data_IF_839025682141
#
_entry.id   IF_839025682141
#
_cell.length_a   1.000
_cell.length_b   1.000
_cell.length_c   1.000
_cell.angle_alpha   90.00
_cell.angle_beta   90.00
_cell.angle_gamma   90.00
#
_symmetry.space_group_name_H-M   'P 1'
#
loop_
_entity.id
_entity.type
_entity.pdbx_description
1 polymer ?
#
# COMPACT_ATOMS: atom_id res chain seq x y z
N UNK A 1 14.90 -10.96 -0.86
CA UNK A 1 15.57 -9.40 -1.91
C UNK A 1 14.95 -10.00 -3.33
N UNK A 2 14.88 -10.56 -3.97
CA UNK A 2 14.17 -10.29 -5.65
C UNK A 2 12.91 -9.50 -5.61
N UNK A 3 11.88 -10.20 -5.23
CA UNK A 3 10.29 -9.85 -4.97
C UNK A 3 10.02 -8.64 -4.04
N UNK A 4 11.22 -8.30 -3.23
CA UNK A 4 11.32 -6.82 -2.45
C UNK A 4 12.04 -5.90 -3.98
N UNK A 5 12.77 -5.81 -4.34
CA UNK A 5 13.22 -5.19 -5.53
C UNK A 5 12.54 -4.65 -6.34
N UNK A 6 11.68 -6.17 -6.82
CA UNK A 6 10.74 -6.18 -8.22
C UNK A 6 9.56 -5.17 -7.85
N UNK A 7 8.82 -5.30 -6.50
CA UNK A 7 8.28 -4.37 -5.96
C UNK A 7 8.53 -2.96 -5.33
N UNK A 8 9.39 -3.10 -4.89
CA UNK A 8 10.28 -1.64 -5.22
C UNK A 8 10.91 -0.92 -6.89
N UNK A 9 10.68 -1.85 -7.56
CA UNK A 9 11.20 -0.84 -8.52
C UNK A 9 9.55 -0.89 -9.05
N UNK A 10 8.32 -1.08 -9.02
CA UNK A 10 7.05 -0.97 -8.80
C UNK A 10 6.68 -0.16 -8.63
N UNK A 11 7.06 0.60 -7.23
CA UNK A 11 6.38 1.37 -6.62
C UNK A 11 6.88 2.60 -6.77
N UNK A 12 8.40 2.38 -7.42
CA UNK A 12 8.87 3.81 -8.00
C UNK A 12 8.43 4.18 -9.20
N UNK A 13 8.13 3.14 -10.44
CA UNK A 13 7.82 3.58 -11.63
C UNK A 13 6.12 3.86 -11.24
N UNK A 14 5.38 3.31 -10.67
CA UNK A 14 3.97 3.39 -10.72
C UNK A 14 3.33 4.46 -9.83
N UNK A 15 4.36 4.81 -8.47
CA UNK A 15 3.88 6.17 -7.71
C UNK A 15 4.44 7.88 -8.53
N UNK A 16 5.64 7.33 -9.18
CA UNK A 16 6.43 8.78 -9.83
C UNK A 16 5.60 8.89 -11.27
N UNK A 17 4.72 8.12 -11.98
CA UNK A 17 3.74 8.40 -13.09
C UNK A 17 2.39 8.38 -12.74
N UNK A 18 2.06 8.12 -11.69
CA UNK A 18 0.87 8.69 -10.83
C UNK A 18 1.03 10.18 -10.34
N UNK A 19 2.29 10.67 -9.85
CA UNK A 19 2.32 11.68 -9.94
C UNK A 19 2.28 13.28 -11.09
N UNK A 20 3.31 12.54 -11.95
CA UNK A 20 3.72 13.23 -13.36
C UNK A 20 1.83 13.39 -13.97
N UNK A 21 1.22 11.89 -13.99
CA UNK A 21 -0.32 12.26 -14.48
C UNK A 21 -1.06 13.23 -13.72
N UNK A 22 -1.16 13.33 -12.49
CA UNK A 22 -1.95 14.43 -11.76
C UNK A 22 -1.45 15.81 -12.12
N UNK A 23 -0.48 16.41 -12.29
CA UNK A 23 0.93 17.09 -12.42
C UNK A 23 0.65 17.69 -13.96
N UNK A 24 0.64 16.78 -14.73
CA UNK A 24 0.69 17.45 -15.92
C UNK A 24 -0.96 17.86 -16.81
N UNK A 25 -2.19 17.19 -15.73
CA UNK A 25 -3.61 17.37 -16.16
C UNK A 25 -3.91 17.30 -14.42
N UNK A 26 -4.15 18.68 -14.00
CA UNK A 26 -4.66 18.97 -12.45
C UNK A 26 -6.55 18.64 -12.54
N UNK A 27 -7.07 19.27 -14.02
CA UNK A 27 -8.18 19.56 -14.37
C UNK A 27 -8.64 18.26 -14.03
N UNK A 28 -8.24 16.83 -14.11
CA UNK A 28 -9.43 15.78 -14.37
C UNK A 28 -8.99 15.40 -12.47
N UNK A 29 -8.68 16.29 -11.40
CA UNK A 29 -9.58 16.36 -10.04
C UNK A 29 -9.98 17.09 -9.76
N UNK A 30 -11.47 17.66 -10.91
CA UNK A 30 -12.37 18.43 -10.48
C UNK A 30 -13.73 17.26 -10.96
N UNK A 31 -12.96 16.60 -12.06
CA UNK A 31 -14.15 15.26 -12.53
C UNK A 31 -13.40 13.75 -12.01
N UNK A 32 -13.68 13.57 -11.09
CA UNK A 32 -13.12 11.87 -11.01
C UNK A 32 -13.94 10.79 -11.15
N UNK A 33 -15.16 11.13 -11.17
CA UNK A 33 -15.98 9.93 -11.51
C UNK A 33 -15.65 9.74 -13.50
N UNK A 34 -15.87 10.61 -14.26
CA UNK A 34 -16.43 10.56 -15.97
C UNK A 34 -14.82 11.32 -16.36
N UNK A 35 -13.37 11.82 -15.38
CA UNK A 35 -12.27 12.24 -16.02
C UNK A 35 -11.33 10.91 -16.38
N UNK A 36 -11.42 11.03 -17.82
CA UNK A 36 -10.30 9.52 -18.77
C UNK A 36 -8.99 10.35 -19.08
N UNK A 37 -8.14 9.97 -19.02
CA UNK A 37 -6.65 10.51 -19.48
C UNK A 37 -5.87 8.28 -19.89
N UNK A 38 -5.30 8.85 -21.39
CA UNK A 38 -4.75 7.51 -21.39
C UNK A 38 -3.59 7.01 -20.73
N UNK A 39 -2.73 8.20 -20.29
CA UNK A 39 -1.56 7.99 -19.35
C UNK A 39 -2.21 7.11 -17.88
N UNK A 40 -3.36 7.73 -17.40
CA UNK A 40 -3.55 7.13 -16.28
C UNK A 40 -4.23 5.85 -16.66
N UNK A 41 -4.95 5.79 -17.36
CA UNK A 41 -5.38 4.17 -17.94
C UNK A 41 -4.07 3.17 -17.96
N UNK A 42 -3.03 3.55 -18.29
CA UNK A 42 -2.02 2.89 -18.78
C UNK A 42 -1.65 2.56 -17.73
N UNK A 43 -1.06 3.37 -16.95
CA UNK A 43 -0.90 3.21 -15.64
C UNK A 43 -1.63 1.94 -14.87
N UNK A 44 -2.80 2.51 -14.57
CA UNK A 44 -3.70 1.40 -14.10
C UNK A 44 -4.12 0.05 -14.85
N UNK A 45 -3.37 -0.47 -15.81
CA UNK A 45 -3.15 -1.63 -16.60
C UNK A 45 -1.58 -1.76 -15.82
N UNK A 46 -0.57 -1.42 -15.98
CA UNK A 46 0.64 -1.58 -15.86
C UNK A 46 0.36 -2.17 -14.03
N UNK A 47 0.02 -1.48 -13.47
CA UNK A 47 -0.30 -1.57 -11.96
C UNK A 47 -1.27 -3.12 -11.53
N UNK A 48 -2.28 -3.39 -12.37
CA UNK A 48 -2.97 -4.30 -12.21
C UNK A 48 -2.21 -5.42 -13.00
N UNK A 49 -1.08 -5.34 -14.09
CA UNK A 49 -0.81 -6.45 -14.20
C UNK A 49 0.27 -6.97 -13.16
N UNK A 50 0.90 -6.03 -12.73
CA UNK A 50 2.20 -5.58 -11.32
C UNK A 50 1.60 -6.73 -10.15
N UNK A 51 0.04 -6.43 -9.70
CA UNK A 51 -0.59 -6.96 -9.09
C UNK A 51 -0.97 -8.36 -8.96
N UNK A 52 -1.01 -8.80 -10.12
CA UNK A 52 -1.67 -10.41 -10.53
C UNK A 52 -0.14 -10.81 -10.54
N UNK A 53 1.05 -10.16 -11.41
CA UNK A 53 2.02 -11.32 -10.98
C UNK A 53 2.53 -11.08 -9.68
N UNK A 54 2.69 -10.68 -8.84
CA UNK A 54 3.04 -10.43 -7.55
C UNK A 54 1.85 -11.85 -6.53
N UNK A 55 0.86 -11.81 -7.26
CA UNK A 55 -0.20 -12.52 -6.26
C UNK A 55 0.49 -14.02 -6.56
N UNK A 56 0.26 -14.11 -7.91
CA UNK A 56 1.05 -15.75 -8.56
C UNK A 56 2.26 -15.76 -7.76
N UNK A 57 3.24 -14.85 -7.76
CA UNK A 57 4.77 -15.67 -7.16
C UNK A 57 4.30 -15.73 -5.84
N UNK A 58 3.35 -14.98 -5.50
CA UNK A 58 3.29 -15.78 -3.61
C UNK A 58 2.70 -17.24 -3.27
N UNK A 59 1.88 -17.17 -4.55
CA UNK A 59 1.20 -18.48 -4.48
C UNK A 59 1.99 -19.74 -4.67
N UNK A 60 2.73 -19.59 -6.01
CA UNK A 60 3.60 -20.44 -6.60
C UNK A 60 4.57 -20.80 -5.69
N UNK A 61 5.06 -20.03 -4.98
CA UNK A 61 6.17 -19.73 -3.95
C UNK A 61 5.94 -20.74 -2.39
N UNK A 62 4.52 -21.19 -2.61
CA UNK A 62 3.88 -22.11 -1.14
C UNK A 62 3.99 -21.03 0.19
N UNK A 63 3.76 -19.73 -0.53
CA UNK A 63 3.75 -18.62 1.03
C UNK A 63 2.87 -17.76 1.49
N UNK A 64 1.80 -18.48 0.56
CA UNK A 64 0.19 -18.00 0.85
C UNK A 64 -0.28 -17.93 2.15
N UNK A 65 -0.06 -18.97 2.89
CA UNK A 65 -0.24 -19.00 4.26
C UNK A 65 0.23 -18.14 5.01
N UNK A 66 1.33 -17.76 4.68
CA UNK A 66 2.09 -16.97 5.49
C UNK A 66 1.89 -15.38 5.09
N UNK A 67 1.30 -15.06 4.02
CA UNK A 67 1.23 -13.95 3.94
C UNK A 67 -0.33 -13.31 2.87
N UNK A 68 -1.17 -14.08 3.44
CA UNK A 68 -3.12 -14.48 2.93
C UNK A 68 -3.22 -13.03 3.08
N UNK A 69 -3.13 -11.98 4.23
CA UNK A 69 -3.55 -10.77 4.41
C UNK A 69 -2.88 -9.91 3.00
N UNK A 70 -1.91 -10.59 2.47
CA UNK A 70 -1.60 -9.68 1.43
C UNK A 70 -2.11 -9.80 0.09
N UNK A 71 -2.42 -11.25 -0.11
CA UNK A 71 -3.37 -11.39 -0.83
C UNK A 71 -4.80 -11.11 -1.06
N UNK A 72 -5.53 -11.27 -0.10
CA UNK A 72 -6.70 -10.30 -0.05
C UNK A 72 -6.76 -9.05 -0.29
N UNK A 73 -5.60 -8.53 0.14
CA UNK A 73 -5.19 -7.04 -0.14
C UNK A 73 -5.10 -6.90 -2.05
N UNK A 74 -4.33 -7.32 -2.42
CA UNK A 74 -4.07 -8.03 -4.11
C UNK A 74 -5.42 -8.13 -4.39
N UNK A 75 -6.14 -9.28 -3.98
CA UNK A 75 -7.82 -9.37 -4.93
C UNK A 75 -8.30 -8.04 -4.77
N UNK A 76 -8.63 -7.35 -3.59
CA UNK A 76 -9.25 -6.29 -3.50
C UNK A 76 -8.88 -5.27 -4.90
N UNK A 77 -7.57 -5.19 -4.65
CA UNK A 77 -6.67 -3.66 -6.20
C UNK A 77 -7.13 -4.21 -7.03
N UNK A 78 -7.25 -5.58 -7.66
CA UNK A 78 -6.79 -6.02 -8.63
C UNK A 78 -8.28 -5.91 -9.33
N UNK A 79 -9.23 -6.65 -8.42
CA UNK A 79 -10.54 -6.34 -8.77
C UNK A 79 -11.38 -5.01 -8.79
N UNK A 80 -11.15 -4.33 -7.69
CA UNK A 80 -11.00 -2.65 -8.57
C UNK A 80 -10.71 -2.39 -9.94
N UNK A 81 -8.96 -1.93 -9.68
CA UNK A 81 -8.62 -1.81 -11.33
C UNK A 81 -9.34 -2.35 -12.33
N UNK A 82 -9.65 -3.64 -12.44
CA UNK A 82 -10.12 -4.43 -13.51
C UNK A 82 -11.40 -3.62 -13.76
N UNK A 83 -12.17 -3.84 -12.65
CA UNK A 83 -13.63 -2.88 -12.60
C UNK A 83 -13.30 -1.81 -13.93
N UNK A 84 -12.80 -0.63 -13.09
CA UNK A 84 -12.22 0.57 -13.75
C UNK A 84 -11.84 0.39 -15.00
N UNK A 85 -10.77 -0.27 -15.63
CA UNK A 85 -10.34 -0.47 -17.10
C UNK A 85 -11.27 -1.00 -17.78
N UNK A 86 -12.03 -1.81 -17.55
CA UNK A 86 -13.18 -2.47 -18.63
C UNK A 86 -14.37 -1.16 -18.64
N UNK A 87 -14.93 -0.76 -17.83
CA UNK A 87 -15.82 0.49 -17.73
C UNK A 87 -15.02 1.70 -18.15
N UNK A 88 -13.75 2.05 -17.94
CA UNK A 88 -13.18 3.29 -18.26
C UNK A 88 -13.55 4.55 -17.34
N UNK A 89 -14.45 4.51 -16.23
CA UNK A 89 -14.78 5.64 -15.50
C UNK A 89 -14.10 5.16 -13.64
N UNK A 90 -13.66 6.31 -13.07
CA UNK A 90 -13.27 6.14 -11.82
C UNK A 90 -11.93 6.19 -12.20
N UNK A 91 -10.91 6.75 -13.30
CA UNK A 91 -9.79 6.19 -13.12
C UNK A 91 -8.79 7.27 -12.63
N UNK A 92 -8.97 8.72 -12.40
CA UNK A 92 -8.44 9.53 -11.50
C UNK A 92 -8.64 8.78 -10.41
N UNK A 93 -9.88 8.05 -9.50
CA UNK A 93 -9.73 7.69 -8.23
C UNK A 93 -8.58 6.55 -8.23
N UNK A 94 -8.31 5.92 -9.16
CA UNK A 94 -7.70 4.95 -9.06
C UNK A 94 -5.92 5.32 -8.78
N UNK A 95 -5.50 6.61 -10.16
CA UNK A 95 -4.26 7.10 -10.06
C UNK A 95 -4.47 7.65 -8.37
N UNK A 96 -4.97 8.28 -8.12
CA UNK A 96 -5.42 9.03 -6.66
C UNK A 96 -4.46 7.27 -5.17
N UNK A 97 -5.61 6.69 -5.74
CA UNK A 97 -5.14 5.11 -5.60
C UNK A 97 -3.72 4.75 -4.61
N UNK A 98 -3.14 4.97 -6.38
CA UNK A 98 -1.63 4.23 -6.40
C UNK A 98 -0.82 5.73 -5.92
N UNK A 99 -1.63 6.62 -5.61
CA UNK A 99 -0.33 8.05 -4.64
C UNK A 99 0.18 6.69 -3.11
N UNK A 100 -0.33 5.78 -3.03
CA UNK A 100 -0.20 5.14 -2.13
C UNK A 100 1.46 4.36 -2.46
N UNK A 101 1.73 4.05 -3.72
CA UNK A 101 3.33 3.73 -4.14
C UNK A 101 4.24 5.16 -3.39
N UNK A 102 3.94 5.81 -3.56
CA UNK A 102 5.13 6.71 -3.09
C UNK A 102 5.53 6.36 -2.14
N UNK A 103 4.71 6.41 -1.02
CA UNK A 103 4.80 5.95 0.48
C UNK A 103 5.79 4.46 0.97
N UNK A 104 5.11 3.95 -0.17
CA UNK A 104 6.00 2.52 -0.39
C UNK A 104 7.11 2.45 -0.74
N UNK A 105 7.95 3.82 -1.56
CA UNK A 105 9.54 3.85 -1.91
C UNK A 105 10.03 3.90 -0.57
N UNK A 106 9.55 5.03 0.56
CA UNK A 106 10.03 5.08 1.83
C UNK A 106 10.34 3.81 2.76
N UNK A 107 9.12 3.50 2.52
CA UNK A 107 8.97 2.10 3.20
C UNK A 107 9.87 1.44 3.43
N UNK A 108 9.71 0.63 1.54
CA UNK A 108 10.85 -0.25 1.36
C UNK A 108 12.13 -0.09 1.65
N UNK A 109 12.55 1.30 1.61
CA UNK A 109 14.25 2.15 2.03
C UNK A 109 14.21 1.84 3.28
N UNK A 110 13.15 2.15 4.39
CA UNK A 110 13.40 1.75 5.81
C UNK A 110 13.55 0.39 5.87
N UNK A 111 13.07 -0.44 5.00
CA UNK A 111 13.15 -1.83 5.86
C UNK A 111 14.24 -2.83 5.13
N UNK A 112 14.92 -2.17 3.86
CA UNK A 112 15.98 -2.14 3.85
C UNK A 112 17.47 -1.70 4.79
N UNK A 113 16.90 -0.62 5.48
CA UNK A 113 18.05 -0.04 6.49
C UNK A 113 18.23 -0.77 7.48
N UNK A 114 16.96 -1.33 7.74
CA UNK A 114 16.69 -2.20 9.08
C UNK A 114 17.28 -3.85 8.80
N UNK A 115 17.08 -4.18 7.57
CA UNK A 115 18.07 -5.21 7.43
C UNK A 115 19.34 -4.92 7.02
N UNK A 116 20.16 -4.10 6.57
CA UNK A 116 21.43 -4.38 6.10
C UNK A 116 22.30 -3.73 7.47
N UNK A 117 21.48 -3.79 8.91
CA UNK A 117 22.40 -3.24 10.18
C UNK A 117 23.59 -2.67 10.53
N UNK A 118 23.28 -1.31 9.35
CA UNK A 118 23.92 -0.26 9.22
C UNK A 118 24.09 0.56 10.52
N UNK A 119 25.15 0.88 10.90
CA UNK A 119 25.02 1.38 12.54
C UNK A 119 24.97 2.65 12.58
N UNK A 120 23.55 3.75 11.60
CA UNK A 120 23.78 4.86 11.77
C UNK A 120 22.43 5.46 12.58
N UNK A 121 22.36 5.80 13.52
CA UNK A 121 21.24 5.74 14.58
C UNK A 121 20.91 7.47 14.22
N UNK A 122 21.60 7.82 13.40
CA UNK A 122 20.91 9.43 13.05
C UNK A 122 20.07 9.36 11.25
N UNK A 123 20.65 8.49 10.87
CA UNK A 123 19.92 8.10 9.26
C UNK A 123 18.54 7.16 9.23
N UNK A 124 18.85 6.10 10.15
CA UNK A 124 17.55 5.63 10.77
C UNK A 124 16.62 6.63 11.36
N UNK A 125 16.91 7.42 12.20
CA UNK A 125 15.73 8.11 12.83
C UNK A 125 15.24 9.01 12.03
N UNK A 126 15.95 9.89 11.10
CA UNK A 126 15.42 10.61 10.13
C UNK A 126 14.86 9.77 9.14
N UNK A 127 15.10 8.80 8.93
CA UNK A 127 14.24 8.27 7.79
C UNK A 127 12.68 7.60 8.56
N UNK A 128 12.92 7.55 9.81
CA UNK A 128 11.61 7.12 10.43
C UNK A 128 10.49 8.32 10.58
N UNK A 129 10.80 9.39 10.63
CA UNK A 129 10.16 10.62 10.67
C UNK A 129 9.84 11.02 9.02
N UNK A 130 10.65 10.83 8.28
CA UNK A 130 10.48 10.87 6.70
C UNK A 130 9.65 10.22 6.17
N UNK A 131 9.52 8.90 6.32
CA UNK A 131 8.26 7.86 5.93
C UNK A 131 7.04 7.99 6.63
N UNK A 132 6.98 8.61 8.24
CA UNK A 132 5.92 8.90 8.59
C UNK A 132 5.03 10.00 7.85
N UNK A 133 6.01 10.91 7.63
CA UNK A 133 5.53 12.48 6.76
C UNK A 133 4.75 11.94 5.36
N UNK A 134 5.44 11.04 4.72
CA UNK A 134 5.54 10.38 3.71
C UNK A 134 3.39 10.08 3.36
N UNK A 135 4.10 8.89 4.36
CA UNK A 135 2.56 7.50 4.95
C UNK A 135 1.67 9.02 5.05
N UNK A 136 1.42 9.72 5.58
CA UNK A 136 0.21 10.62 5.83
C UNK A 136 -0.12 11.35 4.87
N UNK A 137 1.08 12.58 3.82
CA UNK A 137 0.62 12.88 3.04
C UNK A 137 0.02 11.50 1.73
N UNK A 138 0.47 11.00 1.46
CA UNK A 138 0.80 9.96 0.35
C UNK A 138 -0.17 8.80 0.35
N UNK A 139 -0.50 8.41 1.31
CA UNK A 139 -0.80 6.83 1.67
C UNK A 139 -2.87 7.74 2.72
N UNK A 140 -2.65 8.16 3.72
CA UNK A 140 -3.39 8.46 4.65
C UNK A 140 -4.76 9.77 4.10
N UNK A 141 -3.56 11.16 3.54
CA UNK A 141 -4.53 11.77 2.83
C UNK A 141 -5.37 11.70 1.47
N UNK A 142 -5.19 10.98 0.64
CA UNK A 142 -5.50 10.48 -0.56
C UNK A 142 -6.65 10.05 -0.52
N UNK A 143 -6.76 8.94 0.36
CA UNK A 143 -7.52 7.79 0.60
C UNK A 143 -8.84 8.22 1.47
N UNK A 144 -8.61 8.97 2.61
CA UNK A 144 -9.24 9.86 3.32
C UNK A 144 -10.38 10.88 2.35
N UNK A 145 -9.88 11.47 1.69
CA UNK A 145 -10.39 12.17 0.70
C UNK A 145 -10.77 11.38 -0.40
N UNK A 146 -10.79 10.34 -0.82
CA UNK A 146 -11.66 9.20 -1.91
C UNK A 146 -12.96 8.65 -1.23
N UNK A 147 -12.61 8.43 0.04
CA UNK A 147 -13.06 8.11 1.01
C UNK A 147 -14.64 8.56 1.21
N UNK A 148 -14.39 10.42 1.51
CA UNK A 148 -15.18 11.13 1.66
C UNK A 148 -16.07 11.43 0.70
N UNK A 149 -15.64 11.39 -0.61
CA UNK A 149 -15.69 11.69 -2.19
C UNK A 149 -16.86 10.64 -2.30
N UNK A 150 -16.30 9.50 -2.56
CA UNK A 150 -17.09 8.59 -2.76
C UNK A 150 -18.57 8.07 -1.73
N UNK A 151 -18.33 8.27 -0.33
CA UNK A 151 -19.40 8.15 0.40
C UNK A 151 -20.51 9.55 0.02
N UNK A 152 -19.78 10.59 0.35
CA UNK A 152 -20.82 11.65 -0.67
C UNK A 152 -21.58 12.01 -2.01
N UNK A 153 -20.72 11.32 -2.93
CA UNK A 153 -21.09 11.79 -4.41
C UNK A 153 -20.86 10.62 -5.13
N UNK A 154 -20.55 9.11 -4.88
CA UNK A 154 -20.90 8.56 -5.99
C UNK A 154 -21.92 7.45 -5.07
N UNK A 155 -22.75 6.94 -6.28
CA UNK A 155 -24.31 6.38 -6.48
C UNK A 155 -23.88 4.63 -5.16
N UNK A 156 -24.51 4.59 -4.54
CA UNK A 156 -24.81 3.64 -3.54
C UNK A 156 -25.44 2.19 -4.07
N UNK A 157 -25.18 1.74 -5.67
CA UNK A 157 -25.65 1.11 -6.38
C UNK A 157 -24.81 1.01 -7.47
N UNK A 158 -24.60 -0.38 -7.75
CA UNK A 158 -23.81 -0.72 -9.05
C UNK A 158 -22.56 -0.89 -8.93
N UNK A 159 -21.39 -0.31 -9.54
CA UNK A 159 -20.01 -0.17 -9.65
C UNK A 159 -19.40 0.70 -8.37
N UNK A 160 -20.34 1.74 -8.30
CA UNK A 160 -19.89 2.81 -7.05
C UNK A 160 -20.17 2.29 -5.98
N UNK A 161 -21.12 1.39 -5.99
CA UNK A 161 -21.20 0.45 -4.53
C UNK A 161 -19.84 -0.48 -4.15
N UNK A 162 -19.27 -1.08 -5.13
CA UNK A 162 -18.29 -1.93 -5.49
C UNK A 162 -17.19 -1.28 -4.97
N UNK A 163 -16.56 -0.55 -5.31
CA UNK A 163 -15.72 0.60 -5.15
C UNK A 163 -15.62 1.21 -3.79
N UNK A 164 -16.60 1.59 -3.29
CA UNK A 164 -16.72 2.04 -2.32
C UNK A 164 -16.51 0.79 -0.99
N UNK A 165 -17.36 -0.04 -1.34
CA UNK A 165 -16.70 -0.98 -0.37
C UNK A 165 -15.11 -1.82 -0.42
N UNK A 166 -14.48 -1.59 -1.54
CA UNK A 166 -13.08 -1.92 -1.93
C UNK A 166 -12.27 -1.19 -1.04
N UNK A 167 -12.53 0.05 -1.27
CA UNK A 167 -11.64 1.60 -0.35
C UNK A 167 -12.15 1.03 0.91
N UNK A 168 -13.29 1.25 1.62
CA UNK A 168 -13.55 1.09 3.10
C UNK A 168 -12.95 -0.03 3.70
N UNK A 169 -12.13 -1.21 2.65
CA UNK A 169 -11.67 -2.78 3.37
C UNK A 169 -10.12 -2.29 3.08
N UNK A 170 -10.02 -1.42 2.14
CA UNK A 170 -7.92 -1.57 2.08
C UNK A 170 -7.81 -0.11 3.25
N UNK A 171 -8.73 0.90 3.29
CA UNK A 171 -8.37 1.85 4.35
C UNK A 171 -8.37 1.52 5.67
N UNK A 172 -9.31 0.07 6.28
CA UNK A 172 -9.19 -0.32 7.40
C UNK A 172 -7.60 -1.06 7.47
N UNK A 173 -7.39 -1.73 6.59
CA UNK A 173 -6.20 -2.56 6.55
C UNK A 173 -5.09 -1.52 6.87
N UNK A 174 -4.80 -0.31 5.95
CA UNK A 174 -4.41 0.51 6.08
C UNK A 174 -3.83 1.06 7.25
N UNK A 175 -5.15 1.23 8.23
CA UNK A 175 -4.96 1.61 9.79
C UNK A 175 -4.39 0.88 10.47
N UNK A 176 -4.82 -0.79 10.39
CA UNK A 176 -4.17 -1.65 11.04
C UNK A 176 -2.47 -1.81 10.87
N UNK A 177 -2.28 -1.68 9.49
CA UNK A 177 -0.82 -1.74 9.57
C UNK A 177 0.10 -0.70 9.93
N UNK A 178 -0.63 0.83 9.87
CA UNK A 178 -0.46 1.90 10.63
C UNK A 178 -0.18 1.53 12.18
N UNK A 179 -1.10 1.16 12.64
CA UNK A 179 -0.93 1.46 14.18
C UNK A 179 -0.08 -0.06 14.40
N UNK A 180 0.40 -0.86 13.82
CA UNK A 180 1.39 -2.18 14.01
C UNK A 180 2.71 -1.24 13.93
N UNK A 181 2.80 -0.50 12.89
CA UNK A 181 4.18 0.55 12.65
C UNK A 181 4.80 0.92 13.63
N UNK A 182 3.71 1.84 14.18
CA UNK A 182 3.15 2.82 15.12
C UNK A 182 3.95 2.51 16.47
N UNK A 183 3.05 0.95 16.79
CA UNK A 183 3.75 0.28 18.13
C UNK A 183 5.30 -0.01 17.63
N UNK A 184 5.57 -0.59 16.64
CA UNK A 184 6.91 -0.99 16.97
C UNK A 184 8.05 -0.06 16.58
N UNK A 185 7.51 1.18 16.68
CA UNK A 185 8.27 2.40 16.56
C UNK A 185 8.75 3.27 17.72
N UNK A 186 7.47 2.96 18.46
CA UNK A 186 7.60 3.53 19.03
C UNK A 186 7.28 3.33 20.45
N UNK A 187 6.77 2.08 20.54
CA UNK A 187 6.66 1.35 22.23
C UNK A 187 6.76 0.19 21.48
N UNK A 188 8.26 0.01 21.39
CA UNK A 188 9.58 -1.46 21.59
C UNK A 188 9.03 -2.03 23.35
N UNK A 189 9.03 -1.49 24.16
CA UNK A 189 9.13 -1.60 25.56
C UNK A 189 7.76 -2.56 26.17
N UNK A 190 6.96 -3.13 25.53
CA UNK A 190 5.94 -3.73 25.78
C UNK A 190 5.97 -5.09 25.68
N UNK A 191 7.02 -5.26 24.53
CA UNK A 191 7.24 -7.00 23.75
C UNK A 191 8.56 -7.59 24.99
N UNK A 192 9.22 -6.90 25.37
CA UNK A 192 10.28 -6.99 26.27
C UNK A 192 9.87 -7.43 27.77
N UNK A 193 8.51 -7.23 28.56
CA UNK A 193 7.64 -7.41 29.39
C UNK A 193 7.49 -8.83 29.83
N UNK A 194 7.45 -9.12 28.54
CA UNK A 194 6.77 -11.16 29.20
C UNK A 194 7.96 -11.68 28.77
N UNK A 195 8.99 -11.65 28.05
CA UNK A 195 10.24 -12.33 27.94
C UNK A 195 11.08 -11.73 28.93
N UNK A 196 11.15 -11.29 29.77
CA UNK A 196 12.25 -11.40 30.98
C UNK A 196 11.82 -11.89 32.64
N UNK A 197 10.29 -13.16 32.52
CA UNK A 197 10.41 -13.88 33.81
C UNK A 197 9.49 -15.41 32.48
N UNK A 198 10.88 -16.16 32.11
CA UNK A 198 10.99 -17.29 32.99
C UNK A 198 12.45 -18.04 32.07
N UNK A 199 13.66 -17.35 32.78
CA UNK A 199 14.65 -18.03 33.39
C UNK A 199 14.45 -19.00 34.30
N UNK A 200 14.00 -19.95 33.67
CA UNK A 200 14.11 -21.67 34.20
C UNK A 200 13.73 -22.93 33.66
N UNK A 201 14.40 -22.99 32.95
CA UNK A 201 13.52 -24.81 31.83
C UNK A 201 14.62 -25.06 30.74
N UNK A 202 16.00 -25.23 30.97
CA UNK A 202 16.65 -26.28 30.05
C UNK A 202 15.71 -27.21 29.28
N UNK A 203 15.57 -27.42 28.01
CA UNK A 203 15.93 -28.39 27.14
C UNK A 203 15.77 -28.54 25.73
N UNK A 204 17.01 -28.26 24.48
CA UNK A 204 16.91 -29.05 23.87
C UNK A 204 16.22 -29.19 22.79
N UNK A 205 16.78 -29.67 21.53
CA UNK A 205 16.06 -30.11 19.93
C UNK A 205 15.60 -29.04 19.34
N UNK A 206 15.89 -28.82 17.77
CA UNK A 206 16.79 -30.16 17.05
C UNK A 206 15.34 -30.84 16.89
N UNK A 207 14.77 -30.34 15.66
CA UNK A 207 14.36 -31.03 14.54
C UNK A 207 13.78 -29.73 13.70
#
# INVERSE_FOLDING_TARGET
WRNLLVSFAHSVLAGLWALLSLWHSPELLSDIQDGYSVSGHLLICFSSGYFIHDSLDIIFNHQSRSSWEYLVHHAMAISAFVSLIITGRFLVAAMLLLLVEVSNIFLTIRMLLKMSNVPSPALYEANKYVNLVMYFIFRLAPQAYLTWYFLRYVEVQGQGAFLTANLLLLDAMILMYFSRLLRSDFFPSLRKGSVGRDVDGEKFLID
#
